data_IF_922457723594
#
_entry.id   IF_922457723594
#
_cell.length_a   1.000
_cell.length_b   1.000
_cell.length_c   1.000
_cell.angle_alpha   90.00
_cell.angle_beta   90.00
_cell.angle_gamma   90.00
#
_symmetry.space_group_name_H-M   'P 1'
#
loop_
_entity.id
_entity.type
_entity.pdbx_description
1 polymer ?
#
# COMPACT_ATOMS: atom_id res chain seq x y z
N UNK A 1 -2.97 -6.01 -28.89
CA UNK A 1 -2.99 -5.67 -27.82
C UNK A 1 -1.50 -5.86 -27.22
N UNK A 2 -0.65 -4.96 -27.05
CA UNK A 2 0.67 -4.72 -26.16
C UNK A 2 0.24 -5.92 -24.62
N UNK A 3 0.96 -7.06 -24.56
CA UNK A 3 1.47 -7.65 -22.86
C UNK A 3 1.10 -6.62 -21.68
N UNK A 4 1.73 -5.23 -22.07
CA UNK A 4 1.07 -4.42 -21.08
C UNK A 4 0.19 -3.84 -20.99
N UNK A 5 -0.13 -3.62 -21.85
CA UNK A 5 -1.70 -3.10 -21.83
C UNK A 5 -2.88 -3.81 -21.37
N UNK A 6 -2.67 -5.34 -21.49
CA UNK A 6 -3.63 -6.48 -21.30
C UNK A 6 -3.21 -6.42 -19.72
N UNK A 7 -2.02 -6.45 -19.22
CA UNK A 7 -1.88 -6.32 -17.88
C UNK A 7 -2.25 -5.20 -17.09
N UNK A 8 -2.19 -4.00 -17.49
CA UNK A 8 -3.16 -2.58 -16.86
C UNK A 8 -4.57 -3.10 -17.29
N UNK A 9 -4.96 -3.45 -18.09
CA UNK A 9 -6.34 -3.75 -18.14
C UNK A 9 -7.16 -4.73 -16.88
N UNK A 10 -5.86 -5.95 -16.30
CA UNK A 10 -6.52 -7.00 -15.34
C UNK A 10 -6.12 -6.25 -13.96
N UNK A 11 -4.78 -5.16 -13.92
CA UNK A 11 -4.75 -4.61 -12.78
C UNK A 11 -6.19 -3.85 -12.32
N UNK A 12 -6.10 -2.88 -13.05
CA UNK A 12 -7.83 -2.24 -12.94
C UNK A 12 -8.72 -2.79 -12.43
N UNK A 13 -9.29 -3.81 -13.42
CA UNK A 13 -10.17 -4.81 -12.95
C UNK A 13 -10.29 -5.92 -11.71
N UNK A 14 -9.11 -5.86 -11.11
CA UNK A 14 -9.12 -6.50 -10.29
C UNK A 14 -9.09 -5.54 -8.93
N UNK A 15 -8.88 -4.00 -9.14
CA UNK A 15 -9.15 -3.04 -8.14
C UNK A 15 -9.99 -2.88 -8.12
N UNK A 16 -11.60 -2.70 -8.85
CA UNK A 16 -12.62 -2.69 -9.28
C UNK A 16 -13.30 -4.02 -8.23
N UNK A 17 -12.97 -5.20 -8.69
CA UNK A 17 -13.47 -6.16 -7.88
C UNK A 17 -13.23 -6.29 -6.42
N UNK A 18 -11.68 -5.79 -6.02
CA UNK A 18 -11.73 -5.51 -4.45
C UNK A 18 -12.12 -4.84 -4.08
N UNK A 19 -12.40 -3.36 -4.46
CA UNK A 19 -13.07 -2.38 -3.89
C UNK A 19 -14.66 -2.93 -3.93
N UNK A 20 -15.21 -3.27 -4.50
CA UNK A 20 -16.52 -4.28 -4.38
C UNK A 20 -16.82 -5.27 -3.39
N UNK A 21 -15.74 -6.04 -3.16
CA UNK A 21 -15.77 -6.92 -1.90
C UNK A 21 -15.32 -6.40 -0.71
N UNK A 22 -15.46 -5.14 -0.54
CA UNK A 22 -14.80 -4.36 0.60
C UNK A 22 -13.62 -4.61 0.84
N UNK A 23 -12.46 -5.12 0.25
CA UNK A 23 -11.14 -5.21 0.10
C UNK A 23 -10.42 -3.86 1.23
N UNK A 24 -9.54 -3.98 2.11
CA UNK A 24 -9.00 -3.07 2.86
C UNK A 24 -7.94 -1.86 1.78
N UNK A 25 -8.12 -0.85 2.80
CA UNK A 25 -7.33 0.18 1.82
C UNK A 25 -5.62 -0.03 1.18
N UNK A 26 -5.32 -0.53 2.54
CA UNK A 26 -4.09 -1.07 1.90
C UNK A 26 -3.55 -2.26 0.87
N UNK A 27 -4.64 -3.43 0.50
CA UNK A 27 -4.57 -3.92 -0.64
C UNK A 27 -4.99 -3.74 -1.73
N UNK A 28 -6.11 -2.26 -1.63
CA UNK A 28 -6.53 -1.81 -3.12
C UNK A 28 -4.91 -0.34 -3.42
N UNK A 29 -4.68 -0.41 -2.73
CA UNK A 29 -3.34 0.67 -2.76
C UNK A 29 -1.97 -0.09 -3.09
N UNK A 30 -1.79 -1.73 -2.65
CA UNK A 30 -0.95 -1.94 -3.57
C UNK A 30 -1.33 -2.56 -5.38
N UNK A 31 -2.62 -2.83 -5.45
CA UNK A 31 -3.13 -3.59 -7.01
C UNK A 31 -2.95 -1.84 -7.59
N UNK A 32 -3.60 -1.00 -6.86
CA UNK A 32 -3.77 0.37 -7.12
C UNK A 32 -2.28 0.78 -8.01
N UNK A 33 -1.33 0.79 -7.35
CA UNK A 33 0.14 1.17 -7.52
C UNK A 33 0.67 0.29 -8.84
N UNK A 34 -0.02 -0.70 -9.55
CA UNK A 34 0.45 -1.53 -10.62
C UNK A 34 0.79 -1.01 -11.56
N UNK A 35 1.89 -0.93 -11.99
CA UNK A 35 2.30 0.17 -13.64
C UNK A 35 2.49 1.83 -13.32
N UNK A 36 2.32 2.48 -12.22
CA UNK A 36 2.70 4.02 -11.89
C UNK A 36 3.55 4.06 -11.15
N UNK A 37 4.21 3.16 -10.20
CA UNK A 37 4.84 3.30 -9.10
C UNK A 37 5.70 2.15 -8.93
N UNK A 38 5.01 0.80 -9.17
CA UNK A 38 5.39 -0.59 -8.86
C UNK A 38 5.25 -1.44 -9.52
N UNK A 39 6.24 -1.89 -10.09
CA UNK A 39 6.44 -3.25 -10.95
C UNK A 39 6.00 -4.45 -10.73
N UNK A 40 5.87 -5.21 -11.44
CA UNK A 40 5.06 -6.86 -11.40
C UNK A 40 5.35 -7.42 -10.23
N UNK A 41 7.03 -7.59 -9.81
CA UNK A 41 7.68 -8.23 -9.09
C UNK A 41 6.87 -7.78 -7.49
N UNK A 42 7.30 -5.88 -7.53
CA UNK A 42 7.18 -5.21 -6.35
C UNK A 42 5.63 -5.63 -5.63
N UNK A 43 4.68 -5.85 -6.91
CA UNK A 43 3.07 -6.24 -6.14
C UNK A 43 3.26 -7.30 -5.93
N UNK A 44 3.70 -8.40 -6.56
CA UNK A 44 3.75 -9.61 -6.21
C UNK A 44 3.89 -9.80 -4.51
N UNK A 45 5.26 -9.46 -4.31
CA UNK A 45 5.68 -9.69 -3.03
C UNK A 45 5.13 -9.05 -1.95
N UNK A 46 4.14 -7.55 -2.34
CA UNK A 46 3.24 -6.90 -1.23
C UNK A 46 1.86 -7.87 -1.29
N UNK A 47 1.37 -8.67 -2.00
CA UNK A 47 -0.03 -9.23 -2.27
C UNK A 47 0.97 -10.81 -0.89
N UNK A 48 1.97 -11.14 -1.27
CA UNK A 48 2.30 -11.95 -0.67
C UNK A 48 3.00 -12.11 1.12
N UNK A 49 3.28 -11.08 1.20
CA UNK A 49 3.54 -10.29 2.42
C UNK A 49 2.04 -10.13 2.92
N UNK A 50 1.30 -9.26 2.74
CA UNK A 50 -0.31 -9.27 3.01
C UNK A 50 -0.60 -10.31 3.20
N UNK A 51 -0.80 -11.75 2.31
CA UNK A 51 -0.90 -12.90 2.44
C UNK A 51 -0.68 -13.42 3.73
N UNK A 52 0.40 -13.17 4.06
CA UNK A 52 1.66 -13.79 5.49
C UNK A 52 0.78 -13.32 6.87
N UNK A 53 0.71 -12.21 6.48
CA UNK A 53 0.98 -11.21 7.50
C UNK A 53 -0.62 -10.00 8.09
N UNK A 54 -0.96 -10.26 6.98
CA UNK A 54 -2.18 -9.39 6.66
C UNK A 54 -1.84 -8.27 6.66
N UNK A 55 -0.79 -7.51 6.72
CA UNK A 55 -0.53 -5.98 5.81
C UNK A 55 0.83 -6.24 5.37
N UNK A 56 1.17 -5.81 4.40
CA UNK A 56 2.21 -5.42 3.70
C UNK A 56 3.13 -4.05 4.65
N UNK A 57 2.53 -3.25 5.34
CA UNK A 57 3.45 -2.21 6.15
C UNK A 57 3.69 -2.86 7.35
N UNK A 58 5.00 -3.04 7.35
CA UNK A 58 5.96 -3.28 8.61
C UNK A 58 5.09 -1.84 9.63
N UNK A 59 5.08 -2.72 11.04
CA UNK A 59 4.14 -1.78 12.13
C UNK A 59 5.43 -1.22 12.60
N UNK A 60 5.64 0.16 11.94
CA UNK A 60 6.53 1.30 12.34
C UNK A 60 6.09 1.83 13.62
N UNK A 61 5.77 1.21 14.57
CA UNK A 61 6.02 2.13 16.08
C UNK A 61 7.40 1.75 16.64
N UNK A 62 7.23 2.61 17.62
CA UNK A 62 6.79 3.52 17.57
C UNK A 62 8.14 5.54 17.52
N UNK A 63 7.37 6.28 17.39
CA UNK A 63 8.48 7.65 17.70
C UNK A 63 9.33 7.64 18.94
N UNK A 64 10.57 7.04 19.19
CA UNK A 64 11.25 7.30 20.57
C UNK A 64 11.04 8.76 20.68
N UNK A 65 10.97 9.91 20.09
CA UNK A 65 10.83 11.69 20.26
C UNK A 65 9.31 12.04 21.13
N UNK A 66 9.00 11.69 22.03
CA UNK A 66 8.19 12.85 22.43
C UNK A 66 8.85 14.47 23.05
N UNK A 67 8.11 15.16 21.74
CA UNK A 67 8.56 16.29 22.40
C UNK A 67 8.08 16.81 23.70
N UNK A 68 8.92 17.41 24.34
CA UNK A 68 9.14 17.98 25.69
C UNK A 68 8.95 19.51 25.71
N UNK A 69 7.52 20.63 25.53
CA UNK A 69 8.38 22.08 25.58
C UNK A 69 8.81 22.39 27.35
N UNK A 70 9.76 23.40 26.90
CA UNK A 70 10.83 23.57 28.35
C UNK A 70 9.85 24.45 28.65
N UNK A 71 9.11 24.81 30.18
CA UNK A 71 7.99 26.27 30.35
C UNK A 71 9.11 27.12 30.48
N UNK A 72 8.94 28.19 29.46
CA UNK A 72 9.50 29.38 29.59
C UNK A 72 9.71 30.21 28.41
N UNK A 73 9.15 29.91 27.07
CA UNK A 73 9.17 30.28 25.61
C UNK A 73 7.94 30.94 25.42
N UNK A 74 7.09 31.37 26.00
CA UNK A 74 5.79 32.56 25.83
C UNK A 74 6.59 33.90 26.93
N UNK A 75 7.03 34.86 26.39
CA UNK A 75 7.13 36.41 26.99
C UNK A 75 6.54 37.01 26.07
#
# INVERSE_FOLDING_TARGET
MTDEAMKMALAKQLTIALQNLGAPVELLCIVGSYGDTQTDSDILEMLEQHNERGTCMDVIIAPEFTWKPKPGGAS
#
